data_IF_013839137017
#
_entry.id   IF_013839137017
#
_cell.length_a   1.000
_cell.length_b   1.000
_cell.length_c   1.000
_cell.angle_alpha   90.00
_cell.angle_beta   90.00
_cell.angle_gamma   90.00
#
_symmetry.space_group_name_H-M   'P 1'
#
loop_
_entity.id
_entity.type
_entity.pdbx_description
1 polymer ?
#
# COMPACT_ATOMS: atom_id res chain seq x y z
N UNK A 1 -5.18 36.01 11.32
CA UNK A 1 -5.27 36.43 12.59
C UNK A 1 -4.20 36.73 13.65
N UNK A 2 -4.43 38.49 13.95
CA UNK A 2 -2.98 39.22 15.05
C UNK A 2 -1.82 39.01 14.42
N UNK A 3 -1.05 39.87 15.19
CA UNK A 3 -1.69 41.60 14.95
C UNK A 3 -0.08 42.02 15.41
N UNK A 4 0.80 42.93 15.47
CA UNK A 4 1.37 44.29 15.77
C UNK A 4 2.95 44.27 15.86
N UNK A 5 3.79 44.89 16.38
CA UNK A 5 3.93 45.83 16.38
C UNK A 5 5.14 46.77 15.86
N UNK A 6 5.23 47.86 15.76
CA UNK A 6 6.72 48.89 15.06
C UNK A 6 7.19 49.26 16.36
N UNK A 7 8.36 50.10 16.26
CA UNK A 7 9.32 50.19 17.06
C UNK A 7 10.28 51.70 16.30
N UNK A 8 9.81 52.66 16.69
CA UNK A 8 10.97 53.98 15.93
C UNK A 8 11.53 53.84 17.48
N UNK A 9 12.71 54.71 17.22
CA UNK A 9 13.78 55.58 17.73
C UNK A 9 14.19 56.70 17.11
N UNK A 10 14.91 57.75 17.89
CA UNK A 10 15.06 58.59 17.38
C UNK A 10 15.42 59.62 18.69
N UNK A 11 17.20 60.15 18.28
CA UNK A 11 17.69 61.17 19.13
C UNK A 11 18.24 62.40 18.44
N UNK A 12 18.11 63.76 18.12
CA UNK A 12 19.05 64.41 18.49
C UNK A 12 20.36 64.88 17.97
N UNK A 13 20.66 65.93 16.67
CA UNK A 13 20.70 67.17 16.93
C UNK A 13 21.61 67.67 17.95
N UNK A 14 22.60 68.41 17.22
CA UNK A 14 23.42 69.80 17.65
C UNK A 14 24.29 70.25 16.65
N UNK A 15 23.62 71.31 16.83
CA UNK A 15 24.22 72.28 15.69
C UNK A 15 25.93 73.09 16.02
N UNK A 16 26.75 73.52 15.29
CA UNK A 16 27.80 74.60 15.65
C UNK A 16 27.89 75.57 14.96
N UNK A 17 28.36 76.88 15.67
CA UNK A 17 27.85 78.42 15.51
C UNK A 17 29.12 79.22 14.78
N UNK A 18 28.44 80.18 13.55
CA UNK A 18 29.09 81.13 13.52
C UNK A 18 29.66 82.30 14.20
N UNK A 19 31.43 82.97 13.83
CA UNK A 19 31.33 84.19 14.47
C UNK A 19 32.25 84.44 13.33
N UNK A 20 33.04 85.51 13.46
CA UNK A 20 32.76 87.08 13.42
C UNK A 20 33.15 87.86 14.65
N UNK A 21 33.87 88.88 14.70
CA UNK A 21 34.21 89.40 14.06
C UNK A 21 35.49 91.08 14.61
N UNK A 22 36.05 90.87 13.14
CA UNK A 22 36.64 92.44 13.53
C UNK A 22 37.77 93.19 14.46
N UNK A 23 38.26 94.36 14.68
CA UNK A 23 40.02 94.32 15.35
C UNK A 23 39.68 95.76 15.93
N UNK A 24 40.78 95.71 16.67
CA UNK A 24 41.48 96.92 17.40
C UNK A 24 42.94 97.25 17.45
N UNK A 25 43.40 98.79 17.25
CA UNK A 25 44.46 99.30 17.33
C UNK A 25 44.10 100.94 17.86
N UNK A 26 45.38 101.31 17.75
CA UNK A 26 46.71 101.56 18.15
C UNK A 26 46.86 102.59 19.24
N UNK A 27 47.85 102.20 20.13
CA UNK A 27 48.18 103.68 21.05
C UNK A 27 49.90 103.94 20.98
N UNK A 28 50.10 105.22 20.49
CA UNK A 28 51.09 105.97 20.58
C UNK A 28 51.57 106.30 22.05
N UNK A 29 53.03 106.63 22.12
CA UNK A 29 52.83 107.45 23.33
C UNK A 29 54.36 107.74 22.76
N UNK A 30 54.92 109.25 22.98
CA UNK A 30 55.74 110.27 22.21
C UNK A 30 56.05 111.49 23.08
N UNK A 31 57.60 111.42 22.85
CA UNK A 31 58.28 112.58 23.80
C UNK A 31 58.83 112.99 25.35
N UNK A 32 59.67 113.04 25.85
CA UNK A 32 60.58 113.44 25.33
C UNK A 32 61.45 113.69 26.25
N UNK A 33 63.36 113.30 26.63
CA UNK A 33 64.47 114.28 26.72
C UNK A 33 65.74 113.53 25.96
N UNK A 34 66.87 114.23 26.16
CA UNK A 34 67.32 113.59 26.12
C UNK A 34 69.14 114.56 26.42
N UNK A 35 69.47 114.56 27.55
CA UNK A 35 71.12 114.97 28.29
C UNK A 35 72.07 114.09 28.05
N UNK A 36 72.85 114.04 27.27
CA UNK A 36 74.30 113.89 26.82
C UNK A 36 74.74 113.41 28.02
N UNK A 37 75.89 111.86 28.06
CA UNK A 37 77.30 111.97 28.80
C UNK A 37 77.09 111.87 30.01
N UNK A 38 77.42 110.49 31.12
CA UNK A 38 78.16 109.79 30.94
C UNK A 38 78.08 108.40 31.79
N UNK A 39 77.69 107.58 30.68
CA UNK A 39 77.63 106.22 30.59
C UNK A 39 79.38 105.93 31.45
N UNK A 40 79.43 104.78 31.36
CA UNK A 40 80.86 104.13 31.26
C UNK A 40 80.91 104.07 30.26
N UNK A 41 82.20 103.58 29.83
CA UNK A 41 82.94 103.16 28.26
C UNK A 41 82.96 101.77 28.84
N UNK A 42 81.66 100.65 29.05
CA UNK A 42 82.32 99.73 28.81
C UNK A 42 82.67 99.03 27.61
N UNK A 43 83.56 98.83 27.54
CA UNK A 43 84.13 98.05 26.36
C UNK A 43 83.83 96.83 26.05
N UNK A 44 82.23 96.87 25.93
CA UNK A 44 81.63 95.53 24.83
C UNK A 44 82.50 95.01 23.92
N UNK A 45 83.13 93.96 23.54
CA UNK A 45 83.42 93.51 22.67
C UNK A 45 82.67 93.40 22.06
N UNK A 46 82.35 94.27 21.08
CA UNK A 46 80.97 94.34 20.15
C UNK A 46 81.30 93.03 19.26
N UNK A 47 82.68 93.02 18.71
CA UNK A 47 82.71 91.65 17.89
C UNK A 47 82.60 90.19 18.22
N UNK A 48 83.08 90.04 19.67
CA UNK A 48 82.89 88.87 20.30
C UNK A 48 81.70 88.56 20.87
N UNK A 49 80.52 89.84 21.12
CA UNK A 49 79.31 90.03 21.26
C UNK A 49 78.70 89.26 20.08
N UNK A 50 79.11 89.86 18.99
CA UNK A 50 78.45 89.72 17.66
C UNK A 50 78.85 88.34 16.72
N UNK A 51 80.13 87.72 17.28
CA UNK A 51 80.56 86.66 17.14
C UNK A 51 79.58 85.54 17.56
N UNK A 52 79.55 85.65 18.86
CA UNK A 52 78.59 84.86 19.72
C UNK A 52 77.11 84.58 19.04
N UNK A 53 76.40 86.02 19.02
CA UNK A 53 75.23 85.95 18.16
C UNK A 53 75.02 85.41 16.63
N UNK A 54 76.19 85.54 16.05
CA UNK A 54 76.36 84.93 15.07
C UNK A 54 76.83 83.23 14.82
N UNK A 55 77.27 82.97 15.99
CA UNK A 55 77.26 81.36 16.41
C UNK A 55 75.93 80.61 16.67
N UNK A 56 75.32 81.88 17.89
CA UNK A 56 74.37 81.31 18.40
C UNK A 56 72.73 81.31 17.05
N UNK A 57 72.88 82.17 16.30
CA UNK A 57 71.67 82.06 15.07
C UNK A 57 72.73 81.44 14.11
N UNK A 58 73.31 81.03 13.81
CA UNK A 58 73.56 79.55 12.92
C UNK A 58 73.66 78.30 13.44
N UNK A 59 73.71 78.73 14.68
CA UNK A 59 73.57 77.07 15.94
C UNK A 59 71.74 77.09 15.94
N UNK A 60 71.02 77.94 15.98
CA UNK A 60 69.66 78.15 16.13
C UNK A 60 68.88 77.51 14.84
N UNK A 61 68.92 78.25 14.10
CA UNK A 61 68.43 77.90 12.52
C UNK A 61 69.32 76.70 12.59
N UNK A 62 70.08 76.28 12.39
CA UNK A 62 70.61 75.06 12.30
C UNK A 62 69.96 73.92 13.10
N UNK A 63 69.10 74.74 14.84
CA UNK A 63 68.22 73.70 15.41
C UNK A 63 66.74 73.90 14.94
N UNK A 64 66.26 74.97 14.09
CA UNK A 64 65.05 75.04 13.73
C UNK A 64 64.83 74.19 12.33
N UNK A 65 66.26 74.06 11.41
CA UNK A 65 66.15 72.94 10.20
C UNK A 65 65.67 71.83 10.91
N UNK A 66 66.91 71.17 11.75
CA UNK A 66 66.77 69.49 11.79
C UNK A 66 65.37 69.78 12.86
N UNK A 67 64.78 70.56 13.36
CA UNK A 67 63.47 70.63 14.21
C UNK A 67 62.14 70.20 12.91
N UNK A 68 62.48 71.66 12.04
CA UNK A 68 61.49 71.27 10.98
C UNK A 68 61.16 70.01 9.70
N UNK A 69 62.83 69.81 9.40
CA UNK A 69 62.84 68.29 8.99
C UNK A 69 62.41 66.96 9.71
N UNK A 70 62.26 67.45 11.32
CA UNK A 70 62.20 65.90 11.66
C UNK A 70 60.73 66.17 11.14
N UNK A 71 59.51 67.14 12.19
CA UNK A 71 58.41 67.16 12.10
C UNK A 71 57.67 66.86 10.94
N UNK A 72 58.15 67.00 9.62
CA UNK A 72 57.99 66.87 8.44
C UNK A 72 58.74 65.59 7.97
N UNK A 73 59.06 64.30 8.51
CA UNK A 73 59.71 63.53 8.62
C UNK A 73 58.29 62.34 9.38
N UNK A 74 58.27 62.76 10.68
CA UNK A 74 57.53 62.22 11.53
C UNK A 74 55.88 62.58 11.14
N UNK A 75 55.47 63.59 10.23
CA UNK A 75 54.17 63.56 10.13
C UNK A 75 54.33 63.17 8.17
N UNK A 76 54.99 62.84 7.45
CA UNK A 76 55.11 61.80 6.45
C UNK A 76 54.90 60.70 7.07
N UNK A 77 55.50 60.17 7.87
CA UNK A 77 55.21 58.60 8.19
C UNK A 77 54.30 58.42 9.16
N UNK A 78 53.91 59.37 10.09
CA UNK A 78 52.32 59.06 10.40
C UNK A 78 51.23 59.59 8.99
N UNK A 79 51.43 59.73 7.77
CA UNK A 79 50.30 59.81 7.18
C UNK A 79 50.28 58.67 5.71
N UNK A 80 51.71 57.92 5.81
CA UNK A 80 52.07 56.45 5.80
C UNK A 80 51.29 55.67 6.34
N UNK A 81 51.26 55.54 7.62
CA UNK A 81 50.79 54.36 8.28
C UNK A 81 49.41 54.70 8.39
N UNK A 82 48.99 55.46 8.19
CA UNK A 82 47.38 55.89 8.49
C UNK A 82 46.70 56.11 6.76
N UNK A 83 47.59 55.89 5.67
CA UNK A 83 47.28 54.94 4.21
C UNK A 83 46.99 53.80 4.72
N UNK A 84 48.25 53.33 5.39
CA UNK A 84 48.50 51.75 5.52
C UNK A 84 47.31 50.95 6.02
N UNK A 85 46.90 51.76 7.24
CA UNK A 85 45.90 50.81 8.13
C UNK A 85 44.68 51.36 7.57
N UNK A 86 44.29 52.22 6.47
CA UNK A 86 43.40 52.65 5.65
C UNK A 86 42.37 51.32 4.08
N UNK A 87 44.18 51.41 4.04
CA UNK A 87 44.13 50.03 3.21
C UNK A 87 43.93 48.99 3.72
N UNK A 88 43.95 48.40 4.85
CA UNK A 88 43.74 47.27 5.50
C UNK A 88 42.46 47.22 5.92
N UNK A 89 42.57 48.48 6.53
CA UNK A 89 40.94 47.75 6.91
C UNK A 89 40.14 48.37 5.91
N UNK A 90 40.12 48.21 4.95
CA UNK A 90 39.27 48.36 3.86
C UNK A 90 39.31 47.12 2.60
N UNK A 91 40.60 46.44 3.26
CA UNK A 91 40.96 44.55 2.65
C UNK A 91 40.15 43.72 3.46
N UNK A 92 40.23 43.95 4.74
CA UNK A 92 39.41 43.24 5.93
C UNK A 92 38.05 43.72 5.75
N UNK A 93 37.55 44.78 5.72
CA UNK A 93 36.67 44.76 5.37
C UNK A 93 35.52 44.11 4.21
N UNK A 94 36.00 44.32 3.29
CA UNK A 94 35.66 43.29 1.32
C UNK A 94 35.84 42.01 1.80
N UNK A 95 37.17 41.50 2.80
CA UNK A 95 37.03 40.57 2.88
C UNK A 95 35.67 39.35 4.06
N UNK A 96 35.37 40.46 4.81
CA UNK A 96 34.33 40.23 5.34
C UNK A 96 33.33 40.20 4.57
N UNK A 97 32.87 41.14 4.14
CA UNK A 97 31.74 40.99 3.09
C UNK A 97 31.75 39.72 2.38
N UNK A 98 32.74 39.52 1.42
CA UNK A 98 32.93 38.31 0.65
C UNK A 98 32.35 36.91 1.26
N UNK A 99 33.34 37.12 3.00
CA UNK A 99 32.67 35.69 3.68
C UNK A 99 31.58 35.47 4.14
N UNK A 100 30.81 36.74 4.53
CA UNK A 100 29.35 36.76 4.91
C UNK A 100 28.57 36.42 3.51
N UNK A 101 29.02 37.14 2.38
CA UNK A 101 28.25 36.53 1.47
C UNK A 101 28.32 35.12 1.17
N UNK A 102 29.32 34.32 0.75
CA UNK A 102 29.46 32.92 0.95
C UNK A 102 28.68 32.29 2.05
N UNK A 103 28.62 32.51 3.37
CA UNK A 103 28.48 31.88 4.70
C UNK A 103 26.80 31.73 4.08
N UNK A 104 26.22 32.98 3.70
CA UNK A 104 24.71 33.02 3.27
C UNK A 104 24.00 31.96 1.98
N UNK A 105 25.17 31.87 1.04
CA UNK A 105 24.78 31.12 0.07
C UNK A 105 25.15 29.51 0.35
N UNK A 106 26.07 29.30 1.25
CA UNK A 106 26.59 27.80 2.20
C UNK A 106 24.60 27.52 2.91
N UNK A 107 24.57 28.52 3.87
CA UNK A 107 23.17 28.34 4.30
C UNK A 107 21.99 28.00 3.66
N UNK A 108 22.01 28.78 2.79
CA UNK A 108 20.70 28.58 1.37
C UNK A 108 20.82 27.50 1.12
N UNK A 109 21.98 26.67 0.42
CA UNK A 109 22.31 25.32 -0.30
C UNK A 109 22.03 24.28 0.57
N UNK A 110 22.61 24.67 1.99
CA UNK A 110 22.46 23.46 3.36
C UNK A 110 20.56 23.47 3.25
N UNK A 111 19.89 24.39 3.76
CA UNK A 111 18.46 24.34 3.73
C UNK A 111 17.99 23.79 2.87
N UNK A 112 18.42 24.15 1.46
CA UNK A 112 17.58 23.50 0.50
C UNK A 112 18.24 22.18 -0.26
N UNK A 113 19.00 21.47 0.52
CA UNK A 113 19.65 19.90 0.60
C UNK A 113 18.96 19.29 1.31
N UNK A 114 18.62 19.82 2.88
CA UNK A 114 17.63 19.75 3.40
C UNK A 114 16.12 19.13 3.40
N UNK A 115 15.54 20.14 2.70
CA UNK A 115 14.46 20.23 1.89
C UNK A 115 14.61 18.88 1.41
N UNK A 116 15.32 19.17 -0.05
CA UNK A 116 15.72 17.89 -0.96
C UNK A 116 15.69 16.26 -0.34
N UNK A 117 16.50 16.57 0.61
CA UNK A 117 16.27 14.87 1.17
C UNK A 117 15.33 14.78 1.88
N UNK A 118 14.79 15.62 2.47
CA UNK A 118 13.09 15.42 2.71
C UNK A 118 12.30 15.05 2.45
N UNK A 119 12.36 15.51 1.46
CA UNK A 119 11.25 15.29 0.16
C UNK A 119 11.45 13.54 -0.69
N UNK A 120 13.10 13.42 -0.72
CA UNK A 120 13.01 12.01 -1.23
C UNK A 120 12.61 11.23 0.05
N UNK A 121 13.11 10.75 1.24
CA UNK A 121 12.54 10.56 2.50
C UNK A 121 11.30 9.98 2.20
N UNK A 122 10.32 11.52 2.26
CA UNK A 122 8.84 10.91 1.93
C UNK A 122 8.42 9.93 0.51
N UNK A 123 8.72 10.02 -0.33
CA UNK A 123 8.66 9.36 -1.59
C UNK A 123 9.44 7.78 -1.34
N UNK A 124 10.65 7.61 -0.51
CA UNK A 124 11.12 6.37 -0.04
C UNK A 124 9.85 5.71 0.34
N UNK A 125 9.81 6.35 1.78
CA UNK A 125 8.51 5.47 2.33
C UNK A 125 7.24 5.28 1.72
N UNK A 126 6.61 6.37 1.02
CA UNK A 126 5.64 5.89 0.17
C UNK A 126 5.65 4.45 -0.74
N UNK A 127 6.85 4.68 -1.55
CA UNK A 127 7.11 3.17 -2.32
C UNK A 127 7.49 2.23 -1.45
N UNK A 128 8.30 2.34 -0.21
CA UNK A 128 7.91 1.14 0.77
C UNK A 128 6.53 0.91 1.52
N UNK A 129 5.93 1.48 1.71
CA UNK A 129 4.56 1.57 2.20
C UNK A 129 3.56 0.76 0.87
N UNK A 130 3.79 1.20 -0.38
CA UNK A 130 2.85 0.55 -1.33
C UNK A 130 3.43 -0.67 -1.52
N UNK A 131 4.72 -1.02 -2.17
CA UNK A 131 5.51 -2.10 -1.73
C UNK A 131 5.19 -3.61 -0.80
N UNK A 132 5.18 -3.01 0.39
CA UNK A 132 4.50 -3.89 1.56
C UNK A 132 2.59 -4.24 1.15
N UNK A 133 2.44 -3.17 1.02
CA UNK A 133 0.84 -3.73 0.72
C UNK A 133 0.82 -4.54 -0.54
N UNK A 134 1.77 -4.61 -1.92
CA UNK A 134 1.29 -5.00 -2.51
C UNK A 134 1.80 -6.27 -2.45
N UNK A 135 3.13 -6.70 -2.04
CA UNK A 135 3.24 -8.17 -0.95
C UNK A 135 2.70 -8.38 -0.35
N UNK A 136 1.69 -7.89 1.03
CA UNK A 136 0.90 -8.45 1.61
C UNK A 136 -0.10 -8.74 0.91
N UNK A 137 -1.03 -8.61 -0.11
CA UNK A 137 -2.27 -8.78 -1.41
C UNK A 137 -1.89 -9.76 -1.78
N UNK A 138 -0.41 -10.35 -2.73
CA UNK A 138 0.03 -11.70 -3.23
C UNK A 138 -0.12 -12.00 -2.24
N UNK A 139 0.44 -12.37 -0.88
CA UNK A 139 0.49 -13.00 -0.23
C UNK A 139 -0.84 -14.22 0.17
N UNK A 140 -1.80 -12.79 0.25
CA UNK A 140 -3.46 -13.44 0.59
C UNK A 140 -3.82 -14.30 -0.39
N UNK A 141 -3.17 -13.40 -1.57
CA UNK A 141 -3.55 -14.55 -3.03
C UNK A 141 -3.55 -15.66 -3.04
N UNK A 142 -1.91 -15.86 -3.05
CA UNK A 142 -1.66 -16.91 -3.09
C UNK A 142 -1.88 -18.54 -1.74
N UNK A 143 -2.29 -17.63 -0.56
CA UNK A 143 -2.99 -18.56 0.42
C UNK A 143 -4.42 -19.08 0.15
N UNK A 144 -4.79 -18.21 -0.57
CA UNK A 144 -6.43 -18.13 -1.23
C UNK A 144 -6.70 -19.06 -2.41
N UNK A 145 -5.72 -19.32 -3.17
CA UNK A 145 -5.33 -20.08 -4.28
C UNK A 145 -4.83 -21.57 -3.41
N UNK A 146 -4.11 -21.51 -2.99
CA UNK A 146 -3.40 -23.09 -2.01
C UNK A 146 -4.81 -23.66 -0.88
N UNK A 147 -5.86 -22.85 -0.75
CA UNK A 147 -7.07 -23.45 0.00
C UNK A 147 -8.18 -23.90 -1.30
N UNK A 148 -8.50 -23.02 -2.01
CA UNK A 148 -8.97 -23.60 -2.67
C UNK A 148 -8.49 -24.79 -3.78
N UNK A 149 -7.34 -25.04 -3.92
CA UNK A 149 -6.91 -25.76 -4.58
C UNK A 149 -7.14 -27.40 -3.80
N UNK A 150 -6.76 -27.28 -2.88
CA UNK A 150 -6.90 -28.17 -2.00
C UNK A 150 -8.77 -28.85 -1.63
N UNK A 151 -9.14 -27.59 -2.14
CA UNK A 151 -10.88 -27.76 -1.85
C UNK A 151 -11.31 -28.77 -2.95
N UNK A 152 -10.80 -27.95 -4.25
CA UNK A 152 -11.07 -28.93 -5.77
C UNK A 152 -10.71 -30.62 -5.32
N UNK A 153 -9.06 -30.71 -4.94
CA UNK A 153 -8.54 -32.15 -4.62
C UNK A 153 -9.51 -32.66 -3.89
N UNK A 154 -9.78 -32.37 -2.35
CA UNK A 154 -10.74 -33.16 -2.00
C UNK A 154 -12.15 -33.60 -2.50
N UNK A 155 -12.88 -32.49 -3.39
CA UNK A 155 -14.17 -32.80 -4.00
C UNK A 155 -13.65 -33.73 -5.33
N UNK A 156 -12.80 -33.64 -5.84
CA UNK A 156 -12.47 -34.74 -6.83
C UNK A 156 -11.96 -35.85 -6.71
N UNK A 157 -11.26 -36.33 -5.41
CA UNK A 157 -11.03 -37.58 -4.81
C UNK A 157 -12.66 -37.99 -4.17
N UNK A 158 -13.25 -37.71 -3.32
CA UNK A 158 -15.10 -37.47 -3.22
C UNK A 158 -15.48 -38.17 -4.36
N UNK A 159 -15.59 -37.61 -5.61
CA UNK A 159 -16.14 -38.23 -6.60
C UNK A 159 -15.44 -39.08 -7.06
N UNK A 160 -14.58 -39.35 -7.67
CA UNK A 160 -13.86 -40.72 -7.76
C UNK A 160 -14.22 -42.00 -6.87
N UNK A 161 -14.05 -41.23 -5.64
CA UNK A 161 -14.18 -42.90 -4.62
C UNK A 161 -16.18 -43.05 -4.52
N UNK A 162 -16.99 -42.26 -5.04
CA UNK A 162 -18.27 -42.53 -5.00
C UNK A 162 -18.37 -42.87 -6.61
N UNK A 163 -17.68 -42.55 -7.59
CA UNK A 163 -18.34 -43.18 -9.20
C UNK A 163 -17.40 -44.85 -8.65
N UNK A 164 -16.82 -45.01 -8.06
CA UNK A 164 -15.83 -46.35 -7.69
C UNK A 164 -16.72 -47.22 -6.93
N UNK A 165 -17.79 -46.66 -6.29
CA UNK A 165 -18.73 -47.78 -5.37
C UNK A 165 -19.87 -47.89 -6.54
N UNK A 166 -20.38 -47.13 -7.24
CA UNK A 166 -21.26 -47.22 -7.94
C UNK A 166 -20.61 -48.44 -9.32
N UNK A 167 -19.81 -47.91 -9.98
CA UNK A 167 -19.04 -48.71 -10.87
C UNK A 167 -19.36 -50.24 -9.86
N UNK A 168 -18.81 -50.73 -8.89
CA UNK A 168 -18.78 -51.65 -8.27
C UNK A 168 -19.91 -52.44 -7.91
N UNK A 169 -20.82 -51.18 -7.54
CA UNK A 169 -22.56 -52.02 -7.16
C UNK A 169 -22.74 -52.13 -8.83
N UNK A 170 -22.74 -51.53 -9.92
CA UNK A 170 -23.66 -51.89 -11.42
C UNK A 170 -23.30 -53.61 -11.48
N UNK A 171 -21.94 -53.57 -11.59
CA UNK A 171 -21.06 -54.99 -11.43
C UNK A 171 -22.12 -55.97 -10.43
N UNK A 172 -22.40 -56.05 -9.65
CA UNK A 172 -23.22 -57.20 -9.07
C UNK A 172 -24.27 -56.94 -9.54
N UNK A 173 -24.90 -55.89 -9.55
CA UNK A 173 -26.74 -55.82 -10.12
C UNK A 173 -27.06 -56.38 -11.22
N UNK A 174 -26.34 -56.67 -12.09
CA UNK A 174 -26.52 -57.48 -13.74
C UNK A 174 -26.23 -58.70 -12.89
N UNK A 175 -25.34 -59.58 -12.55
CA UNK A 175 -25.26 -60.75 -11.79
C UNK A 175 -26.75 -61.68 -11.18
N UNK A 176 -26.72 -60.52 -10.06
CA UNK A 176 -27.26 -60.94 -8.59
C UNK A 176 -29.03 -60.49 -9.20
N UNK A 177 -29.40 -59.54 -10.96
CA UNK A 177 -30.57 -59.31 -10.93
C UNK A 177 -31.19 -61.01 -11.47
N UNK A 178 -30.18 -61.54 -12.49
CA UNK A 178 -30.29 -62.58 -13.07
C UNK A 178 -30.14 -63.99 -12.35
N UNK A 179 -29.71 -64.00 -11.06
CA UNK A 179 -30.07 -65.24 -10.49
C UNK A 179 -31.38 -65.01 -9.58
N UNK A 180 -32.03 -63.82 -9.33
CA UNK A 180 -32.93 -63.40 -8.90
C UNK A 180 -34.25 -63.92 -9.87
N UNK A 181 -33.88 -63.47 -10.93
CA UNK A 181 -34.91 -63.51 -11.91
C UNK A 181 -35.22 -65.23 -11.95
N UNK A 182 -34.29 -66.05 -12.72
CA UNK A 182 -33.83 -67.60 -12.61
C UNK A 182 -33.99 -68.30 -11.38
N UNK A 183 -34.25 -67.72 -10.16
CA UNK A 183 -34.30 -68.71 -9.22
C UNK A 183 -35.80 -67.94 -8.47
N UNK A 184 -36.09 -67.31 -8.76
CA UNK A 184 -37.52 -66.89 -7.94
C UNK A 184 -38.67 -67.06 -9.65
N UNK A 185 -37.64 -67.41 -11.08
CA UNK A 185 -39.08 -67.05 -12.22
C UNK A 185 -39.98 -66.25 -12.39
N UNK A 186 -39.23 -65.17 -11.94
CA UNK A 186 -40.01 -63.79 -12.03
C UNK A 186 -39.00 -62.60 -12.60
N UNK A 187 -39.52 -61.81 -13.65
CA UNK A 187 -38.58 -60.45 -14.06
C UNK A 187 -39.71 -59.26 -13.97
N UNK A 188 -39.25 -57.92 -13.78
CA UNK A 188 -39.67 -57.10 -13.15
C UNK A 188 -39.16 -55.78 -14.22
N UNK A 189 -40.21 -55.71 -15.10
CA UNK A 189 -39.76 -54.58 -16.07
C UNK A 189 -40.58 -52.99 -15.92
N UNK A 190 -40.20 -51.59 -16.33
CA UNK A 190 -40.90 -50.86 -16.59
C UNK A 190 -41.83 -51.02 -17.65
N UNK A 191 -43.60 -50.30 -17.62
CA UNK A 191 -44.13 -50.39 -18.41
C UNK A 191 -44.37 -49.52 -19.93
N UNK A 192 -43.21 -48.82 -19.77
CA UNK A 192 -43.35 -47.66 -20.60
C UNK A 192 -43.79 -46.25 -20.03
N UNK A 193 -45.02 -46.32 -19.78
CA UNK A 193 -45.04 -45.31 -19.16
C UNK A 193 -44.38 -44.65 -17.57
N UNK A 194 -44.68 -44.12 -17.04
CA UNK A 194 -44.35 -43.33 -15.71
C UNK A 194 -45.49 -43.91 -15.13
N UNK A 195 -45.37 -44.96 -13.64
CA UNK A 195 -46.77 -45.39 -12.55
C UNK A 195 -46.65 -46.82 -13.26
N UNK A 196 -46.34 -47.24 -14.39
CA UNK A 196 -46.89 -49.28 -14.87
C UNK A 196 -45.33 -49.98 -14.35
N UNK A 197 -45.40 -50.96 -13.74
CA UNK A 197 -44.47 -52.16 -13.98
C UNK A 197 -45.36 -53.46 -14.70
N UNK A 198 -44.71 -54.14 -15.29
CA UNK A 198 -44.73 -55.13 -16.33
C UNK A 198 -44.12 -56.20 -15.25
N UNK A 199 -44.88 -57.17 -14.59
CA UNK A 199 -44.30 -58.20 -14.03
C UNK A 199 -44.72 -59.73 -14.87
N UNK A 200 -43.49 -60.40 -15.00
CA UNK A 200 -43.78 -61.79 -15.87
C UNK A 200 -43.01 -62.69 -14.76
N UNK A 201 -43.77 -63.72 -14.77
CA UNK A 201 -43.14 -64.89 -14.67
C UNK A 201 -43.20 -66.49 -15.22
N UNK A 202 -41.83 -66.80 -15.29
CA UNK A 202 -41.38 -67.98 -15.69
C UNK A 202 -41.65 -69.33 -15.35
N UNK A 203 -43.16 -70.50 -15.78
CA UNK A 203 -43.16 -71.46 -15.66
C UNK A 203 -42.63 -72.31 -16.50
N UNK A 204 -41.91 -73.79 -15.42
CA UNK A 204 -41.20 -74.08 -16.11
C UNK A 204 -42.29 -75.49 -17.20
N UNK A 205 -41.24 -75.96 -17.98
CA UNK A 205 -42.22 -76.59 -19.25
C UNK A 205 -42.24 -78.40 -18.12
N UNK A 206 -43.07 -78.65 -18.18
CA UNK A 206 -43.83 -80.23 -17.81
C UNK A 206 -43.18 -81.38 -18.28
N UNK A 207 -42.51 -81.95 -17.85
CA UNK A 207 -42.14 -83.63 -18.63
C UNK A 207 -43.07 -84.46 -19.37
N UNK A 208 -43.81 -83.68 -20.31
CA UNK A 208 -44.53 -84.66 -20.78
C UNK A 208 -44.60 -84.05 -22.34
N UNK A 209 -43.72 -85.06 -23.58
CA UNK A 209 -44.48 -85.05 -24.98
C UNK A 209 -44.18 -84.02 -25.82
N UNK A 210 -44.12 -82.60 -25.92
CA UNK A 210 -44.75 -81.81 -26.34
C UNK A 210 -43.70 -80.42 -26.45
N UNK A 211 -42.69 -80.43 -26.81
CA UNK A 211 -41.89 -78.96 -26.79
C UNK A 211 -41.21 -78.22 -25.95
N UNK A 212 -39.46 -77.73 -25.57
CA UNK A 212 -39.08 -77.50 -24.56
C UNK A 212 -39.10 -76.59 -24.50
N UNK A 213 -41.01 -75.61 -24.54
CA UNK A 213 -41.09 -73.82 -24.20
C UNK A 213 -41.47 -73.51 -22.83
N UNK A 214 -40.49 -72.43 -22.62
CA UNK A 214 -41.00 -71.61 -20.86
C UNK A 214 -42.21 -71.32 -21.60
N UNK A 215 -43.28 -71.38 -20.13
CA UNK A 215 -44.63 -70.86 -20.27
C UNK A 215 -44.51 -69.66 -19.36
N UNK A 216 -44.28 -68.36 -20.30
CA UNK A 216 -44.51 -66.94 -19.70
C UNK A 216 -45.86 -66.50 -19.44
N UNK A 217 -46.26 -66.06 -18.35
CA UNK A 217 -46.99 -65.38 -18.14
C UNK A 217 -47.17 -63.41 -17.74
N UNK A 218 -47.38 -62.58 -17.34
CA UNK A 218 -47.44 -61.57 -17.66
C UNK A 218 -48.80 -60.71 -17.66
N UNK A 219 -48.22 -59.86 -16.03
CA UNK A 219 -49.19 -58.74 -15.82
C UNK A 219 -49.04 -56.90 -15.70
N UNK A 220 -49.53 -56.46 -16.19
CA UNK A 220 -49.37 -54.87 -15.56
C UNK A 220 -50.23 -53.84 -14.63
N UNK A 221 -49.25 -53.92 -13.19
CA UNK A 221 -49.59 -53.28 -12.17
C UNK A 221 -49.53 -51.73 -12.65
N UNK A 222 -50.47 -50.62 -12.58
CA UNK A 222 -50.43 -49.44 -12.26
C UNK A 222 -50.31 -48.97 -10.69
N UNK A 223 -49.30 -48.15 -10.46
CA UNK A 223 -48.17 -48.11 -9.22
C UNK A 223 -48.89 -46.16 -9.10
N UNK A 224 -49.77 -45.91 -8.07
CA UNK A 224 -50.22 -44.41 -7.86
C UNK A 224 -48.31 -43.76 -7.52
N UNK A 225 -48.34 -42.64 -8.24
CA UNK A 225 -47.47 -41.40 -7.82
C UNK A 225 -47.54 -41.28 -6.94
N UNK A 226 -48.31 -41.05 -5.63
CA UNK A 226 -48.59 -40.94 -4.67
C UNK A 226 -49.30 -42.37 -3.15
N UNK A 227 -48.18 -42.64 -2.53
CA UNK A 227 -48.45 -43.43 -2.03
C UNK A 227 -49.67 -44.24 -1.21
N UNK A 228 -50.38 -43.19 -1.11
CA UNK A 228 -52.07 -42.85 -0.92
C UNK A 228 -53.20 -43.74 -1.66
N UNK A 229 -52.78 -43.46 -3.07
CA UNK A 229 -53.56 -43.97 -4.25
C UNK A 229 -53.74 -45.55 -3.84
N UNK A 230 -54.80 -45.95 -5.26
CA UNK A 230 -54.69 -47.58 -5.09
C UNK A 230 -53.87 -47.69 -6.41
N UNK A 231 -53.27 -49.26 -5.98
CA UNK A 231 -52.92 -49.83 -6.88
C UNK A 231 -54.25 -50.95 -7.97
N UNK A 232 -53.65 -50.76 -9.17
CA UNK A 232 -54.90 -51.69 -10.26
C UNK A 232 -54.42 -52.13 -11.44
N UNK A 233 -54.64 -53.55 -12.00
CA UNK A 233 -54.28 -54.26 -12.74
C UNK A 233 -54.54 -54.01 -13.82
N UNK A 234 -53.98 -53.32 -14.91
CA UNK A 234 -54.33 -53.00 -16.59
C UNK A 234 -54.43 -54.41 -17.31
N UNK A 235 -53.68 -55.19 -17.53
CA UNK A 235 -53.68 -56.28 -18.11
C UNK A 235 -53.15 -57.38 -17.65
N UNK A 236 -53.47 -57.99 -17.86
CA UNK A 236 -53.24 -59.81 -17.70
C UNK A 236 -53.10 -61.08 -19.02
N UNK A 237 -52.16 -61.76 -18.97
CA UNK A 237 -52.01 -62.52 -19.97
C UNK A 237 -51.18 -63.87 -19.66
N UNK A 238 -51.72 -65.01 -19.89
CA UNK A 238 -53.12 -65.13 -20.17
C UNK A 238 -54.02 -64.51 -19.18
N UNK A 239 -55.03 -64.12 -19.86
CA UNK A 239 -56.67 -63.64 -19.56
C UNK A 239 -57.20 -64.44 -18.19
N UNK A 240 -56.83 -63.64 -16.83
CA UNK A 240 -57.26 -64.00 -15.34
C UNK A 240 -58.45 -63.87 -15.36
N UNK A 241 -59.50 -64.11 -14.37
CA UNK A 241 -61.23 -63.84 -13.87
C UNK A 241 -60.56 -62.70 -13.34
N UNK A 242 -61.49 -61.46 -13.34
CA UNK A 242 -61.75 -60.17 -12.84
C UNK A 242 -61.59 -59.99 -11.60
N UNK A 243 -62.97 -60.97 -11.14
CA UNK A 243 -63.03 -61.45 -9.82
C UNK A 243 -61.77 -61.56 -9.00
N UNK A 244 -60.98 -62.32 -9.43
CA UNK A 244 -59.48 -63.03 -8.38
C UNK A 244 -59.00 -62.58 -8.81
N UNK A 245 -58.60 -61.54 -9.52
CA UNK A 245 -57.62 -60.64 -9.70
C UNK A 245 -57.56 -59.06 -8.65
N UNK A 246 -59.16 -58.69 -8.51
CA UNK A 246 -59.38 -57.62 -8.02
C UNK A 246 -59.69 -58.15 -6.47
N UNK A 247 -59.60 -59.67 -5.87
CA UNK A 247 -60.03 -59.88 -4.52
C UNK A 247 -58.28 -59.82 -4.05
N UNK A 248 -57.07 -60.31 -5.23
CA UNK A 248 -55.97 -60.10 -4.96
C UNK A 248 -55.57 -58.74 -4.83
N UNK A 249 -55.70 -58.12 -5.71
CA UNK A 249 -55.76 -56.51 -6.08
C UNK A 249 -56.22 -55.58 -4.45
N UNK A 250 -57.44 -55.88 -4.04
CA UNK A 250 -57.77 -55.21 -2.74
C UNK A 250 -56.68 -55.77 -1.83
N UNK A 251 -56.27 -56.87 -1.27
CA UNK A 251 -55.68 -57.17 -0.53
C UNK A 251 -54.19 -56.67 -0.55
N UNK A 252 -53.47 -56.13 -2.01
CA UNK A 252 -52.47 -55.20 -1.83
C UNK A 252 -52.77 -53.67 -1.48
N UNK A 253 -54.30 -53.45 -1.93
CA UNK A 253 -54.25 -52.18 -1.17
C UNK A 253 -54.83 -51.97 0.38
N UNK A 254 -55.27 -52.92 0.39
CA UNK A 254 -55.27 -53.03 2.09
C UNK A 254 -53.72 -53.06 3.10
N UNK A 255 -53.06 -53.84 2.51
CA UNK A 255 -51.79 -54.57 3.34
C UNK A 255 -50.28 -53.46 2.93
N UNK A 256 -50.88 -53.18 1.76
CA UNK A 256 -48.96 -52.75 0.54
C UNK A 256 -48.58 -53.21 0.68
N UNK A 257 -48.56 -54.61 1.25
CA UNK A 257 -47.50 -55.93 0.79
C UNK A 257 -47.63 -56.37 -0.78
N UNK A 258 -46.30 -55.95 -1.55
CA UNK A 258 -46.33 -56.39 -2.80
C UNK A 258 -46.33 -58.35 -3.00
N UNK A 259 -45.60 -58.74 -2.08
CA UNK A 259 -45.33 -60.02 -2.18
C UNK A 259 -46.34 -60.35 -1.89
N UNK A 260 -47.48 -60.14 -1.35
CA UNK A 260 -48.75 -60.89 -1.30
C UNK A 260 -49.19 -60.64 -2.65
N UNK A 261 -49.15 -59.38 -3.03
CA UNK A 261 -49.62 -59.28 -4.88
C UNK A 261 -48.99 -60.61 -5.83
N UNK A 262 -47.82 -60.69 -5.71
CA UNK A 262 -47.03 -61.45 -6.78
C UNK A 262 -47.26 -62.82 -6.65
N UNK A 263 -47.51 -63.16 -5.12
CA UNK A 263 -47.48 -64.88 -4.84
C UNK A 263 -49.25 -64.79 -5.48
N UNK A 264 -49.89 -64.41 -5.17
CA UNK A 264 -51.10 -64.21 -5.38
C UNK A 264 -51.65 -64.48 -6.75
N UNK A 265 -51.03 -63.80 -7.67
CA UNK A 265 -50.84 -63.42 -9.26
C UNK A 265 -50.53 -64.75 -9.69
N UNK A 266 -49.35 -65.26 -9.21
CA UNK A 266 -48.81 -66.74 -9.47
C UNK A 266 -49.35 -67.92 -9.55
N UNK A 267 -49.94 -67.30 -8.57
CA UNK A 267 -51.15 -68.91 -8.24
C UNK A 267 -52.11 -68.38 -9.21
N UNK A 268 -53.17 -67.79 -9.18
CA UNK A 268 -53.99 -67.82 -10.44
C UNK A 268 -53.47 -68.04 -11.85
N UNK A 269 -52.51 -67.30 -12.48
CA UNK A 269 -51.42 -68.00 -13.65
C UNK A 269 -51.28 -69.65 -13.39
N UNK A 270 -50.45 -69.97 -12.43
CA UNK A 270 -50.66 -71.24 -11.91
C UNK A 270 -52.27 -72.16 -12.48
N UNK A 271 -53.44 -71.58 -11.97
CA UNK A 271 -54.39 -72.39 -12.12
C UNK A 271 -54.70 -72.20 -13.83
N UNK A 272 -55.26 -71.27 -14.24
CA UNK A 272 -55.41 -71.09 -15.76
C UNK A 272 -54.34 -71.63 -16.73
N UNK A 273 -52.99 -71.86 -16.64
CA UNK A 273 -52.05 -72.54 -17.02
C UNK A 273 -51.95 -74.49 -16.86
N UNK A 274 -52.68 -74.57 -15.85
CA UNK A 274 -52.65 -75.73 -15.84
C UNK A 274 -53.97 -76.48 -15.89
N UNK A 275 -55.33 -75.74 -15.82
CA UNK A 275 -56.55 -76.31 -16.81
C UNK A 275 -56.29 -76.51 -18.01
N UNK A 276 -55.95 -75.54 -18.95
CA UNK A 276 -55.18 -75.53 -20.20
C UNK A 276 -54.95 -77.46 -20.54
N UNK A 277 -54.15 -78.28 -19.64
CA UNK A 277 -53.80 -79.26 -19.90
C UNK A 277 -54.56 -80.63 -19.49
N UNK A 278 -55.88 -79.98 -19.32
CA UNK A 278 -57.60 -81.18 -18.97
C UNK A 278 -58.08 -80.77 -20.04
N UNK A 279 -58.23 -79.86 -20.72
CA UNK A 279 -59.23 -79.88 -21.76
C UNK A 279 -58.70 -79.98 -23.63
N UNK A 280 -57.54 -80.78 -24.00
CA UNK A 280 -57.08 -81.41 -24.94
C UNK A 280 -56.76 -82.89 -25.19
#
# INVERSE_FOLDING_TARGET
MATTTAHSFNTSQSDFRTSQTHPHAPHSFSYSESPLTQLPTVDFPFDDLRRRMTEFTTKFDAYIERGRKRVLEERNDFRARLSELNEDQKSTSTQISTIQSTLASHTHLQTREAHEKSEMQSQISHLESHASTQRTHRDKLQQAITSTQRQIDAKLSAQREYAAKIDKQSELNGPELAFWETYLGTRIEGGGDEGIIRVFYAFPAERVGSGEKEREATFELHVPETGSGGYEVLHTRPRLEGRDVERVVGRLNETRDIGVLLKGMRGLFQGVLGERMIVQ
#
